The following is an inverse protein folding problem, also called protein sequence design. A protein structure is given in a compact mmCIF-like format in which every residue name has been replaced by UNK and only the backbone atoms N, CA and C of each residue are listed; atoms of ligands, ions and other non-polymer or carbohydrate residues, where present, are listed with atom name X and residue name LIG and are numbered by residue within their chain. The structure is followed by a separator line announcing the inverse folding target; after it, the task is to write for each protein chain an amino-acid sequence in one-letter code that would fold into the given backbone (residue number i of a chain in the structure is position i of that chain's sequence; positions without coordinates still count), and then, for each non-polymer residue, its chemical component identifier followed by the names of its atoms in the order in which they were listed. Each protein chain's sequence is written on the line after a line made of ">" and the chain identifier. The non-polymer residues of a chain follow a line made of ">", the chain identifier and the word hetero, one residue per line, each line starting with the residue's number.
data_IF_027103799885
#
_entry.id   IF_027103799885
#
_cell.length_a   1.000
_cell.length_b   1.000
_cell.length_c   1.000
_cell.angle_alpha   90.00
_cell.angle_beta   90.00
_cell.angle_gamma   90.00
#
_symmetry.space_group_name_H-M   'P 1'
#
loop_
_entity.id
_entity.type
_entity.pdbx_description
1 polymer ?
#
# COMPACT_ATOMS: atom_id res chain seq x y z
N UNK A 1 3.52 -3.97 -9.50
CA UNK A 1 4.23 -3.77 -8.25
C UNK A 1 3.15 -2.89 -7.29
N UNK A 2 2.89 -3.07 -5.97
CA UNK A 2 2.44 -2.10 -5.49
C UNK A 2 3.37 -1.71 -4.39
N UNK A 3 4.13 -0.42 -4.24
CA UNK A 3 4.76 0.36 -2.81
C UNK A 3 4.00 0.90 -1.87
N UNK A 4 4.48 1.01 -0.57
CA UNK A 4 3.61 1.62 0.30
C UNK A 4 4.59 1.99 1.37
N UNK A 5 4.19 3.13 1.35
CA UNK A 5 5.18 4.29 2.67
C UNK A 5 3.96 4.90 3.63
N UNK A 6 4.44 4.56 4.74
CA UNK A 6 3.49 5.42 5.38
C UNK A 6 4.50 6.66 6.87
N UNK A 7 3.93 7.05 7.34
CA UNK A 7 5.08 8.42 7.80
C UNK A 7 3.38 9.06 8.35
N UNK A 8 3.53 8.86 9.62
CA UNK A 8 2.45 9.04 10.89
C UNK A 8 1.21 8.72 10.90
N UNK A 9 0.09 9.80 10.34
CA UNK A 9 -1.24 9.23 9.73
C UNK A 9 -1.20 9.25 8.07
N UNK A 10 -0.29 9.59 7.39
CA UNK A 10 -0.69 9.60 5.99
C UNK A 10 0.24 7.91 5.51
N UNK A 11 -0.38 7.84 4.28
CA UNK A 11 -0.20 6.75 3.28
C UNK A 11 0.14 7.26 1.90
N UNK A 12 1.29 6.85 1.48
CA UNK A 12 2.01 6.73 -0.03
C UNK A 12 1.71 5.85 -0.73
N UNK A 13 1.22 5.18 -2.02
CA UNK A 13 1.06 3.91 -2.62
C UNK A 13 1.51 4.43 -3.66
N UNK A 14 2.82 3.63 -4.05
CA UNK A 14 3.14 3.96 -5.32
C UNK A 14 2.65 2.90 -6.82
N UNK A 15 2.22 3.36 -7.73
CA UNK A 15 1.98 2.05 -8.80
C UNK A 15 2.76 1.71 -9.94
N UNK A 16 3.74 0.67 -10.12
CA UNK A 16 4.77 0.52 -11.22
C UNK A 16 4.13 -0.84 -11.98
N UNK A 17 4.18 -1.03 -13.14
CA UNK A 17 3.70 -2.14 -14.23
C UNK A 17 5.36 -3.12 -14.14
N UNK A 18 5.62 -3.53 -15.32
CA UNK A 18 6.72 -4.80 -15.41
C UNK A 18 7.65 -3.71 -15.77
N UNK A 19 8.81 -4.22 -15.13
CA UNK A 19 10.32 -3.62 -15.42
C UNK A 19 10.18 -2.15 -14.80
N UNK A 20 9.32 -2.08 -13.52
CA UNK A 20 9.36 -0.82 -12.82
C UNK A 20 8.46 0.43 -13.96
N UNK A 21 8.00 -0.45 -14.41
CA UNK A 21 7.47 1.15 -15.70
C UNK A 21 6.71 2.08 -14.57
N UNK A 22 6.57 3.40 -14.49
CA UNK A 22 5.49 4.05 -13.85
C UNK A 22 3.73 3.80 -14.69
N UNK A 23 3.06 2.99 -13.28
CA UNK A 23 1.54 3.11 -13.96
C UNK A 23 0.59 4.60 -13.96
N UNK A 24 0.20 4.82 -14.91
CA UNK A 24 -0.78 6.16 -14.66
C UNK A 24 -1.83 6.05 -13.61
N UNK A 25 -1.88 6.40 -12.33
CA UNK A 25 -3.32 5.96 -11.23
C UNK A 25 -4.48 7.31 -11.57
N UNK A 26 -4.34 8.36 -12.70
CA UNK A 26 -5.42 9.10 -12.61
C UNK A 26 -6.67 8.62 -12.92
N UNK A 27 -7.99 8.32 -12.80
CA UNK A 27 -9.43 7.71 -12.61
C UNK A 27 -9.34 6.70 -11.91
N UNK A 28 -7.96 5.93 -11.11
CA UNK A 28 -7.84 4.82 -9.99
C UNK A 28 -8.60 5.06 -8.95
N UNK A 29 -9.59 4.23 -8.28
CA UNK A 29 -10.00 3.89 -7.24
C UNK A 29 -9.39 3.17 -6.04
N UNK A 30 -8.48 3.59 -5.29
CA UNK A 30 -8.13 2.90 -4.43
C UNK A 30 -8.72 2.94 -2.81
N UNK A 31 -7.90 1.97 -1.96
CA UNK A 31 -8.26 2.45 -0.62
C UNK A 31 -7.35 1.31 0.15
N UNK A 32 -6.74 1.76 1.46
CA UNK A 32 -5.95 1.00 1.93
C UNK A 32 -7.02 0.63 3.57
N UNK A 33 -6.89 -1.00 3.60
CA UNK A 33 -7.32 -1.21 5.08
C UNK A 33 -6.55 -1.26 6.03
N UNK A 34 -6.30 -0.76 7.43
CA UNK A 34 -5.28 -0.72 8.10
C UNK A 34 -6.15 -1.35 9.33
N UNK A 35 -4.97 -2.38 10.10
CA UNK A 35 -4.94 -3.23 10.88
C UNK A 35 -4.01 -2.82 12.25
N UNK A 36 -4.22 -2.65 13.27
CA UNK A 36 -3.10 -2.10 13.59
C UNK A 36 -3.13 -2.09 15.53
N UNK A 37 -2.49 -3.00 15.77
CA UNK A 37 -3.22 -3.34 17.34
C UNK A 37 -4.33 -4.41 17.12
N UNK A 38 -5.53 -3.44 17.87
CA UNK A 38 -7.05 -4.58 17.78
C UNK A 38 -8.19 -3.35 16.93
N UNK A 39 -7.38 -2.23 16.23
CA UNK A 39 -8.01 -1.32 15.74
C UNK A 39 -8.24 -1.78 13.97
N UNK A 40 -8.82 -1.83 13.69
CA UNK A 40 -9.60 -1.51 11.99
C UNK A 40 -9.67 -0.29 11.63
N UNK A 41 -9.20 0.05 10.69
CA UNK A 41 -10.13 1.93 10.04
C UNK A 41 -9.80 1.21 8.40
N UNK A 42 -10.08 2.20 7.60
CA UNK A 42 -10.10 2.46 6.14
C UNK A 42 -10.10 3.85 6.01
N UNK A 43 -8.27 3.44 5.02
CA UNK A 43 -8.15 5.06 4.79
C UNK A 43 -8.31 5.14 2.58
N UNK A 44 -9.31 6.07 2.11
CA UNK A 44 -9.33 6.25 1.30
C UNK A 44 -7.92 7.26 0.19
N UNK A 45 -7.82 6.48 -0.79
CA UNK A 45 -6.42 6.96 -1.44
C UNK A 45 -6.74 7.64 -2.67
N UNK A 46 -6.37 8.79 -3.22
CA UNK A 46 -6.86 9.38 -4.13
C UNK A 46 -5.52 9.80 -5.25
N UNK A 47 -5.70 9.59 -6.49
CA UNK A 47 -4.51 9.57 -7.09
C UNK A 47 -3.77 10.84 -7.25
N UNK A 48 -2.50 11.36 -6.91
CA UNK A 48 -1.32 12.15 -6.88
C UNK A 48 0.05 11.83 -7.48
N UNK A 49 0.02 12.92 -8.47
CA UNK A 49 0.75 13.41 -8.85
C UNK A 49 0.55 12.07 -10.90
N UNK A 50 1.79 11.19 -10.79
CA UNK A 50 1.84 10.67 -11.83
C UNK A 50 0.74 8.90 -11.45
N UNK A 51 2.26 8.27 -10.93
CA UNK A 51 1.75 7.00 -10.72
C UNK A 51 1.04 6.66 -9.29
N UNK A 52 1.23 7.90 -8.20
CA UNK A 52 1.45 7.73 -7.20
C UNK A 52 -0.44 7.52 -6.01
N UNK A 53 -0.99 7.11 -5.57
CA UNK A 53 -1.82 7.33 -4.70
C UNK A 53 -1.78 7.55 -3.09
N UNK A 54 -2.47 8.45 -2.34
CA UNK A 54 -2.05 9.18 -1.57
C UNK A 54 -3.47 9.05 -0.14
N UNK A 55 -3.30 9.23 0.55
CA UNK A 55 -4.31 9.42 1.46
C UNK A 55 -3.74 9.44 3.23
N UNK A 56 -4.88 9.90 4.00
CA UNK A 56 -4.46 9.77 5.26
C UNK A 56 -5.99 9.56 6.08
N UNK A 57 -5.89 9.23 7.64
CA UNK A 57 -6.77 8.55 8.68
C UNK A 57 -6.39 8.11 10.13
N UNK A 58 -7.27 7.84 10.18
CA UNK A 58 -7.95 8.22 11.88
C UNK A 58 -7.05 6.55 12.20
N UNK A 59 -6.05 5.89 11.96
CA UNK A 59 -5.20 4.50 12.40
C UNK A 59 -4.00 5.44 13.75
N UNK A 60 -3.65 4.91 14.48
CA UNK A 60 -2.49 4.77 14.69
C UNK A 60 -1.30 3.40 14.28
N UNK A 61 0.09 4.41 13.87
CA UNK A 61 1.16 3.36 13.24
C UNK A 61 1.57 2.48 14.85
N UNK A 62 1.55 1.08 14.68
CA UNK A 62 1.70 0.05 15.83
C UNK A 62 2.97 -0.77 15.12
N UNK A 63 3.66 -1.46 15.94
CA UNK A 63 4.72 -2.39 15.58
C UNK A 63 4.03 -3.47 14.85
N UNK A 64 2.52 -4.42 15.19
CA UNK A 64 1.93 -4.83 14.65
C UNK A 64 1.00 -4.73 13.17
N UNK A 65 1.47 -3.60 12.36
CA UNK A 65 0.78 -2.72 11.67
C UNK A 65 1.00 -3.72 10.11
N UNK A 66 -0.82 -3.98 10.22
CA UNK A 66 -0.91 -5.00 8.39
C UNK A 66 -1.81 -4.01 7.33
N UNK A 67 -1.55 -3.56 6.85
CA UNK A 67 -2.22 -2.85 5.53
C UNK A 67 -2.13 -3.76 4.44
N UNK A 68 -3.99 -3.33 3.98
CA UNK A 68 -4.19 -4.29 2.61
C UNK A 68 -4.80 -2.84 1.77
N UNK A 69 -4.06 -2.87 0.55
CA UNK A 69 -4.22 -2.18 -0.21
C UNK A 69 -4.92 -3.16 -1.46
N UNK A 70 -6.01 -2.17 -1.89
CA UNK A 70 -6.93 -2.34 -3.20
C UNK A 70 -6.84 -1.04 -3.79
N UNK A 71 -6.46 -1.82 -4.90
CA UNK A 71 -6.21 -0.53 -6.37
C UNK A 71 -7.25 -0.98 -7.55
N UNK A 72 -7.84 -0.07 -7.93
CA UNK A 72 -8.80 -0.97 -9.58
C UNK A 72 -8.48 0.81 -10.57
N UNK A 73 -7.87 0.06 -11.40
CA UNK A 73 -7.35 1.32 -12.27
C UNK A 73 -8.51 1.14 -13.43
N UNK A 74 -8.75 2.32 -14.40
CA UNK A 74 -9.68 2.48 -15.31
C UNK A 74 -9.82 0.95 -16.22
N UNK A 75 -11.00 0.77 -16.43
CA UNK A 75 -11.28 -0.77 -17.03
C UNK A 75 -9.94 -1.69 -16.87
N UNK A 76 -9.73 -1.96 -15.64
CA UNK A 76 -9.67 -3.19 -14.89
C UNK A 76 -9.73 -3.53 -13.87
N UNK A 77 -9.47 -4.97 -13.53
CA UNK A 77 -10.05 -5.48 -12.49
C UNK A 77 -9.00 -5.48 -10.93
N UNK A 78 -9.49 -5.26 -9.95
CA UNK A 78 -8.96 -4.34 -8.82
C UNK A 78 -8.07 -5.30 -8.42
N UNK A 79 -6.87 -4.67 -8.10
CA UNK A 79 -5.38 -5.18 -7.63
C UNK A 79 -5.22 -5.00 -6.22
N UNK A 80 -5.18 -6.28 -5.18
CA UNK A 80 -4.67 -5.94 -3.52
C UNK A 80 -3.60 -6.58 -3.69
N UNK A 81 -2.58 -5.78 -2.43
CA UNK A 81 -1.31 -6.15 -1.86
C UNK A 81 -1.48 -5.70 -0.31
N UNK A 82 -1.00 -6.65 0.24
CA UNK A 82 -0.87 -6.53 1.84
C UNK A 82 0.54 -6.66 2.14
N UNK A 83 0.90 -5.51 2.89
CA UNK A 83 1.97 -4.85 3.87
C UNK A 83 2.33 -4.96 5.20
N UNK A 84 3.21 -5.04 5.92
CA UNK A 84 4.19 -5.06 7.29
C UNK A 84 5.00 -3.84 7.25
N UNK A 85 4.41 -2.76 6.77
CA UNK A 85 5.07 -1.60 6.90
C UNK A 85 6.15 -1.36 8.53
N UNK A 86 5.82 -1.43 9.37
CA UNK A 86 6.68 -1.42 10.48
C UNK A 86 6.91 -2.54 10.89
N UNK A 87 7.14 -3.78 10.87
CA UNK A 87 7.32 -4.71 10.86
C UNK A 87 8.95 -4.39 10.82
N UNK A 88 9.89 -4.57 11.72
CA UNK A 88 11.25 -4.86 11.20
C UNK A 88 11.69 -5.88 10.18
N UNK A 89 12.26 -5.74 9.29
CA UNK A 89 12.74 -6.81 8.32
C UNK A 89 13.25 -7.76 8.99
N UNK A 90 12.85 -8.52 9.48
CA UNK A 90 13.59 -10.23 9.67
C UNK A 90 14.42 -10.32 8.70
N UNK A 91 15.06 -10.44 8.47
CA UNK A 91 15.66 -11.05 7.34
C UNK A 91 15.26 -12.54 6.58
N UNK A 92 14.28 -12.05 5.41
CA UNK A 92 13.33 -12.98 5.35
C UNK A 92 14.53 -14.22 4.75
N UNK A 93 14.09 -15.50 5.48
CA UNK A 93 15.01 -16.56 5.17
C UNK A 93 14.74 -17.42 3.87
N UNK A 94 14.87 -16.56 2.84
CA UNK A 94 14.96 -17.36 1.50
C UNK A 94 16.10 -17.20 0.73
N UNK A 95 16.99 -17.22 1.11
CA UNK A 95 18.59 -17.95 0.76
C UNK A 95 18.86 -18.97 0.96
N UNK A 96 17.97 -19.75 1.08
CA UNK A 96 18.22 -21.64 0.31
C UNK A 96 18.45 -22.10 -0.90
N UNK A 97 19.02 -21.63 -1.41
CA UNK A 97 20.12 -23.04 -1.52
C UNK A 97 19.41 -24.20 -2.92
N UNK A 98 19.66 -24.52 -3.80
CA UNK A 98 20.51 -25.49 -3.68
C UNK A 98 20.73 -25.18 -5.91
#
# INVERSE_FOLDING_TARGET
>A
HLELVVKDIAMMVYVTGNKDAKVATKGATASATVLAGKNTSSVKLEPRGENALAGSGGFQPAPDMKVVVSVTLPGQTPVQARFTPLEKLKPSAKASAK
#
